data_IF_123933588185
#
_entry.id   IF_123933588185
#
_cell.length_a   1.000
_cell.length_b   1.000
_cell.length_c   1.000
_cell.angle_alpha   90.00
_cell.angle_beta   90.00
_cell.angle_gamma   90.00
#
_symmetry.space_group_name_H-M   'P 1'
#
loop_
_entity.id
_entity.type
_entity.pdbx_description
1 polymer ?
#
# COMPACT_ATOMS: atom_id res chain seq x y z
N UNK A 1 7.36 -3.47 -69.44
CA UNK A 1 7.67 -3.52 -68.23
C UNK A 1 7.03 -1.85 -67.22
N UNK A 2 6.92 -0.92 -67.82
CA UNK A 2 6.74 0.26 -67.40
C UNK A 2 5.27 0.56 -66.51
N UNK A 3 4.44 0.28 -67.80
CA UNK A 3 2.73 -0.27 -67.16
C UNK A 3 2.35 -0.99 -66.39
N UNK A 4 2.70 -2.15 -65.85
CA UNK A 4 2.60 -3.00 -65.44
C UNK A 4 2.72 -2.49 -63.76
N UNK A 5 3.52 -2.14 -63.58
CA UNK A 5 4.41 -1.34 -61.78
C UNK A 5 3.49 0.08 -61.50
N UNK A 6 3.01 0.78 -62.40
CA UNK A 6 2.45 1.73 -62.49
C UNK A 6 0.95 1.25 -61.56
N UNK A 7 0.29 0.34 -62.54
CA UNK A 7 -1.23 -0.57 -61.77
C UNK A 7 -1.13 -1.45 -60.73
N UNK A 8 0.18 -1.92 -60.36
CA UNK A 8 0.67 -2.50 -59.05
C UNK A 8 0.69 -1.38 -57.83
N UNK A 9 1.30 -0.42 -58.45
CA UNK A 9 0.99 0.60 -57.28
C UNK A 9 0.33 1.64 -57.15
N UNK A 10 -0.94 1.48 -58.30
CA UNK A 10 -2.27 2.28 -58.01
C UNK A 10 -3.05 1.18 -56.98
N UNK A 11 -2.86 -0.07 -57.14
CA UNK A 11 -3.73 -1.22 -56.74
C UNK A 11 -3.53 -1.21 -55.30
N UNK A 12 -2.22 -1.36 -54.93
CA UNK A 12 -1.64 -1.10 -53.32
C UNK A 12 -2.39 0.20 -52.72
N UNK A 13 -2.23 1.30 -53.06
CA UNK A 13 -2.92 2.43 -52.54
C UNK A 13 -4.18 2.42 -52.61
N UNK A 14 -4.98 2.18 -53.70
CA UNK A 14 -6.23 2.03 -53.17
C UNK A 14 -6.45 0.67 -52.51
N UNK A 15 -5.95 -0.02 -52.00
CA UNK A 15 -6.25 -1.00 -50.88
C UNK A 15 -5.83 -0.41 -49.22
N UNK A 16 -4.54 0.05 -49.60
CA UNK A 16 -4.19 0.83 -48.31
C UNK A 16 -5.17 2.09 -47.77
N UNK A 17 -5.75 2.49 -48.71
CA UNK A 17 -6.86 3.92 -47.90
C UNK A 17 -7.71 3.37 -47.23
N UNK A 18 -8.27 2.33 -47.84
CA UNK A 18 -9.98 1.99 -47.10
C UNK A 18 -9.09 1.40 -45.46
N UNK A 19 -8.07 0.80 -45.04
CA UNK A 19 -7.65 0.10 -44.30
C UNK A 19 -7.30 1.26 -43.09
N UNK A 20 -6.94 2.33 -43.33
CA UNK A 20 -5.99 3.88 -42.52
C UNK A 20 -7.88 4.49 -42.05
N UNK A 21 -8.18 4.68 -43.57
CA UNK A 21 -10.19 5.20 -42.80
C UNK A 21 -10.80 4.59 -41.85
N UNK A 22 -10.76 2.78 -42.09
CA UNK A 22 -11.43 2.11 -41.26
C UNK A 22 -11.25 2.41 -39.51
N UNK A 23 -9.44 2.27 -39.68
CA UNK A 23 -8.93 2.79 -37.90
C UNK A 23 -9.26 3.88 -37.45
N UNK A 24 -8.81 5.07 -38.52
CA UNK A 24 -9.32 6.37 -37.84
C UNK A 24 -11.05 6.65 -37.65
N UNK A 25 -11.44 5.65 -38.56
CA UNK A 25 -13.34 5.73 -37.89
C UNK A 25 -13.19 5.19 -36.88
N UNK A 26 -12.76 3.57 -36.70
CA UNK A 26 -12.90 3.05 -35.07
C UNK A 26 -12.96 3.44 -33.91
N UNK A 27 -11.75 4.51 -34.23
CA UNK A 27 -10.94 5.32 -32.92
C UNK A 27 -12.17 6.75 -32.81
N UNK A 28 -12.36 7.01 -33.55
CA UNK A 28 -13.84 8.03 -33.74
C UNK A 28 -14.72 7.97 -33.57
N UNK A 29 -15.42 6.77 -33.65
CA UNK A 29 -16.57 5.90 -32.69
C UNK A 29 -16.55 5.47 -31.42
N UNK A 30 -15.07 4.89 -31.18
CA UNK A 30 -15.14 4.46 -29.39
C UNK A 30 -14.90 5.75 -28.61
N UNK A 31 -14.48 6.86 -29.14
CA UNK A 31 -14.40 8.17 -28.59
C UNK A 31 -15.46 8.74 -28.19
N UNK A 32 -16.16 8.80 -29.20
CA UNK A 32 -17.81 9.28 -29.56
C UNK A 32 -18.89 8.67 -28.81
N UNK A 33 -18.74 7.42 -28.56
CA UNK A 33 -19.95 6.39 -27.65
C UNK A 33 -19.10 6.71 -26.17
N UNK A 34 -18.00 6.73 -25.86
CA UNK A 34 -17.79 7.03 -24.70
C UNK A 34 -18.09 8.44 -24.35
N UNK A 35 -18.21 8.66 -24.92
CA UNK A 35 -18.83 10.94 -24.33
C UNK A 35 -20.10 11.30 -24.35
N UNK A 36 -20.65 9.96 -25.12
CA UNK A 36 -22.19 10.13 -24.78
C UNK A 36 -22.27 9.32 -24.10
N UNK A 37 -21.81 8.50 -23.37
CA UNK A 37 -22.11 7.62 -22.02
C UNK A 37 -21.85 8.14 -21.22
N UNK A 38 -20.89 8.97 -20.85
CA UNK A 38 -20.64 9.84 -19.63
C UNK A 38 -21.20 11.05 -19.17
N UNK A 39 -22.15 11.53 -20.62
CA UNK A 39 -23.12 12.89 -20.84
C UNK A 39 -24.16 12.36 -20.41
N UNK A 40 -24.74 11.40 -20.44
CA UNK A 40 -25.74 10.57 -19.88
C UNK A 40 -25.71 9.93 -18.50
N UNK A 41 -25.01 9.69 -18.04
CA UNK A 41 -24.36 9.24 -16.58
C UNK A 41 -24.48 10.79 -16.26
N UNK A 42 -24.41 11.62 -16.08
CA UNK A 42 -23.67 12.97 -15.74
C UNK A 42 -25.24 13.45 -15.96
N UNK A 43 -25.82 13.48 -16.63
CA UNK A 43 -27.43 13.73 -16.55
C UNK A 43 -28.46 12.89 -15.56
N UNK A 44 -28.26 11.91 -15.45
CA UNK A 44 -28.93 10.88 -14.24
C UNK A 44 -28.37 11.44 -12.84
N UNK A 45 -26.94 11.58 -13.13
CA UNK A 45 -26.44 12.05 -11.38
C UNK A 45 -27.02 13.14 -10.92
N UNK A 46 -27.08 14.35 -11.94
CA UNK A 46 -27.66 15.69 -11.81
C UNK A 46 -29.31 15.68 -11.70
N UNK A 47 -29.93 14.71 -12.35
CA UNK A 47 -31.94 13.93 -11.95
C UNK A 47 -31.58 13.57 -10.88
N UNK A 48 -30.56 12.88 -9.96
CA UNK A 48 -30.62 12.56 -9.08
C UNK A 48 -30.57 13.31 -7.71
N UNK A 49 -29.53 14.59 -8.03
CA UNK A 49 -28.96 15.42 -6.87
C UNK A 49 -30.30 17.04 -6.94
N UNK A 50 -30.86 16.74 -8.15
CA UNK A 50 -32.35 17.37 -8.13
C UNK A 50 -33.84 16.92 -7.55
N UNK A 51 -33.39 15.52 -7.61
CA UNK A 51 -34.63 14.87 -6.73
C UNK A 51 -34.41 14.94 -5.35
N UNK A 52 -33.21 14.76 -4.94
CA UNK A 52 -32.96 14.72 -3.35
C UNK A 52 -33.40 15.80 -3.09
N UNK A 53 -32.72 17.46 -3.62
CA UNK A 53 -33.14 18.75 -2.85
C UNK A 53 -34.68 18.88 -3.33
N UNK A 54 -35.48 18.46 -3.71
CA UNK A 54 -37.09 18.70 -4.30
C UNK A 54 -38.04 17.60 -3.29
N UNK A 55 -37.30 16.27 -3.16
CA UNK A 55 -38.03 15.50 -2.06
C UNK A 55 -38.17 14.98 -0.96
N UNK A 56 -36.61 15.15 -0.79
CA UNK A 56 -35.93 14.44 0.83
C UNK A 56 -36.40 15.37 1.75
N UNK A 57 -36.85 14.87 2.80
CA UNK A 57 -37.54 15.37 3.84
C UNK A 57 -37.04 16.45 4.90
N UNK A 58 -35.49 15.96 4.41
CA UNK A 58 -34.72 17.31 5.54
C UNK A 58 -34.04 18.41 4.28
N UNK A 59 -34.03 19.35 4.94
CA UNK A 59 -32.60 19.96 3.85
C UNK A 59 -31.26 20.00 3.87
N UNK A 60 -30.91 19.59 2.73
CA UNK A 60 -29.55 19.28 2.23
C UNK A 60 -28.42 20.34 1.80
N UNK A 61 -27.45 19.98 1.97
CA UNK A 61 -26.55 20.72 1.53
C UNK A 61 -25.82 20.30 0.16
N UNK A 62 -26.46 21.33 -0.90
CA UNK A 62 -25.76 20.64 -2.32
C UNK A 62 -24.36 20.31 -2.14
N UNK A 63 -23.54 21.27 -1.79
CA UNK A 63 -21.70 21.03 -1.29
C UNK A 63 -21.96 19.50 -0.74
N UNK A 64 -22.50 19.57 0.57
CA UNK A 64 -22.09 18.08 1.31
C UNK A 64 -22.67 16.80 0.41
N UNK A 65 -23.64 17.13 -0.29
CA UNK A 65 -23.80 16.16 -1.09
C UNK A 65 -23.07 15.69 -2.64
N UNK A 66 -22.57 16.24 -2.96
CA UNK A 66 -21.48 16.50 -3.94
C UNK A 66 -20.44 16.03 -3.76
N UNK A 67 -19.47 16.20 -2.10
CA UNK A 67 -18.91 15.99 -1.62
C UNK A 67 -18.69 14.54 -1.60
N UNK A 68 -19.82 13.71 -0.36
CA UNK A 68 -20.55 12.41 -0.43
C UNK A 68 -19.93 11.41 -1.44
N UNK A 69 -20.82 12.21 -3.11
CA UNK A 69 -20.45 11.52 -4.18
C UNK A 69 -19.28 11.51 -4.38
N UNK A 70 -18.28 12.63 -4.71
CA UNK A 70 -16.97 12.52 -5.31
C UNK A 70 -16.48 11.50 -4.43
N UNK A 71 -16.56 11.38 -3.20
CA UNK A 71 -15.69 10.43 -1.77
C UNK A 71 -15.59 9.28 -1.91
N UNK A 72 -17.09 9.22 -2.25
CA UNK A 72 -17.45 7.81 -2.34
C UNK A 72 -17.44 7.02 -4.40
N UNK A 73 -16.99 7.55 -4.84
CA UNK A 73 -16.11 7.60 -6.17
C UNK A 73 -14.85 7.46 -6.19
N UNK A 74 -14.31 7.95 -5.48
CA UNK A 74 -12.91 7.92 -4.58
C UNK A 74 -12.89 6.76 -4.19
N UNK A 75 -13.17 6.50 -2.78
CA UNK A 75 -13.42 4.75 -2.73
C UNK A 75 -13.55 4.09 -3.02
N UNK A 76 -14.20 4.12 -4.31
CA UNK A 76 -14.17 3.25 -5.28
C UNK A 76 -13.38 2.56 -6.05
N UNK A 77 -12.28 3.30 -6.18
CA UNK A 77 -11.10 3.27 -6.91
C UNK A 77 -10.02 2.53 -5.94
N UNK A 78 -9.46 2.71 -4.74
CA UNK A 78 -8.94 1.83 -4.27
C UNK A 78 -8.67 2.78 -2.76
N UNK A 79 -8.17 1.78 -1.44
CA UNK A 79 -8.39 2.13 0.22
C UNK A 79 -8.14 3.04 0.44
N UNK A 80 -7.09 3.77 -0.24
CA UNK A 80 -6.17 5.30 -0.31
C UNK A 80 -6.46 6.35 -0.70
N UNK A 81 -7.25 6.54 -1.95
CA UNK A 81 -8.13 7.24 -2.62
C UNK A 81 -9.06 8.10 -1.73
N UNK A 82 -9.25 9.40 -2.08
CA UNK A 82 -9.81 10.17 -1.25
C UNK A 82 -10.23 11.32 -2.22
N UNK A 83 -11.44 11.71 -1.94
CA UNK A 83 -12.04 13.52 -2.32
C UNK A 83 -11.22 14.62 -1.29
N UNK A 84 -10.92 15.34 -1.17
CA UNK A 84 -10.67 16.77 -0.32
C UNK A 84 -11.39 18.19 -1.10
N UNK A 85 -12.33 18.56 0.07
CA UNK A 85 -13.36 19.38 -0.87
C UNK A 85 -12.12 20.90 -0.73
N UNK A 86 -12.45 21.89 -1.03
CA UNK A 86 -11.65 23.20 -1.10
C UNK A 86 -11.58 23.71 0.08
N UNK A 87 -12.23 23.42 1.14
CA UNK A 87 -12.35 24.09 2.37
C UNK A 87 -11.05 23.33 3.18
N UNK A 88 -10.78 22.12 2.82
CA UNK A 88 -9.73 21.08 3.53
C UNK A 88 -8.71 21.09 3.13
N UNK A 89 -8.03 21.42 1.96
CA UNK A 89 -6.93 21.54 0.90
C UNK A 89 -5.90 21.75 1.40
N UNK A 90 -5.81 23.63 2.34
CA UNK A 90 -4.74 23.32 3.23
C UNK A 90 -4.36 22.75 4.25
N UNK A 91 -5.17 22.64 5.16
CA UNK A 91 -5.63 21.67 5.88
C UNK A 91 -4.81 19.96 5.82
N UNK A 92 -4.87 19.84 5.03
CA UNK A 92 -4.82 18.06 4.47
C UNK A 92 -3.30 18.15 3.71
N UNK A 93 -2.79 19.28 3.64
CA UNK A 93 -0.99 19.73 3.02
C UNK A 93 -0.66 19.21 4.22
N UNK A 94 -0.83 19.93 5.47
CA UNK A 94 0.11 20.33 6.60
C UNK A 94 -0.02 18.68 7.06
N UNK A 95 -1.13 18.24 6.98
CA UNK A 95 -1.92 16.94 7.96
C UNK A 95 -0.79 15.62 6.71
N UNK A 96 -0.68 15.53 5.71
CA UNK A 96 0.37 14.61 5.16
C UNK A 96 1.64 15.02 5.26
N UNK A 97 2.29 16.01 5.42
CA UNK A 97 3.32 16.56 5.52
C UNK A 97 3.75 15.77 7.12
N UNK A 98 3.03 15.76 8.78
CA UNK A 98 2.66 15.12 9.25
C UNK A 98 2.96 13.42 9.52
N UNK A 99 1.72 12.92 8.82
CA UNK A 99 1.72 11.60 8.23
C UNK A 99 1.29 10.79 9.89
N UNK A 100 1.91 10.36 9.97
CA UNK A 100 2.14 9.16 10.98
C UNK A 100 2.32 9.32 12.30
N UNK A 101 3.42 10.70 12.36
CA UNK A 101 3.79 11.25 13.47
C UNK A 101 3.45 11.21 15.06
N UNK A 102 2.14 11.81 14.81
CA UNK A 102 1.62 11.96 15.97
C UNK A 102 0.60 10.59 16.55
N UNK A 103 0.26 9.24 15.88
CA UNK A 103 -0.65 8.58 16.10
C UNK A 103 0.09 7.47 16.37
N UNK A 104 1.12 7.46 15.01
CA UNK A 104 1.69 5.65 14.66
C UNK A 104 0.63 4.96 14.03
N UNK A 105 -0.22 5.35 13.50
CA UNK A 105 -1.44 4.90 13.10
C UNK A 105 -1.45 4.90 11.66
N UNK A 106 -0.99 3.82 10.54
CA UNK A 106 -1.45 3.95 9.03
C UNK A 106 -2.99 3.12 8.80
N UNK A 107 -4.02 3.99 8.42
CA UNK A 107 -5.29 3.92 8.33
C UNK A 107 -5.86 3.84 7.22
N UNK A 108 -6.57 3.13 6.40
CA UNK A 108 -7.21 2.75 5.47
C UNK A 108 -8.51 2.49 5.26
N UNK A 109 -9.53 2.94 3.89
CA UNK A 109 -10.92 2.77 4.14
C UNK A 109 -11.40 2.01 2.88
N UNK A 110 -12.30 0.86 2.68
CA UNK A 110 -12.41 0.31 2.07
C UNK A 110 -14.16 -0.36 2.19
N UNK A 111 -14.85 0.68 1.19
CA UNK A 111 -16.53 0.45 1.09
C UNK A 111 -17.32 0.99 2.68
N UNK A 112 -16.50 2.10 2.78
CA UNK A 112 -17.30 2.96 3.73
C UNK A 112 -16.30 2.20 5.41
N UNK A 113 -15.65 1.32 5.17
CA UNK A 113 -15.06 0.74 6.66
C UNK A 113 -13.83 1.31 6.79
N UNK A 114 -13.89 1.99 7.79
CA UNK A 114 -12.07 2.32 8.10
C UNK A 114 -11.64 1.29 9.30
N UNK A 115 -10.08 1.21 8.73
CA UNK A 115 -9.45 -0.06 9.69
C UNK A 115 -8.22 0.61 9.78
N UNK A 116 -7.53 0.01 10.97
CA UNK A 116 -6.29 0.11 11.29
C UNK A 116 -5.46 -1.08 10.09
N UNK A 117 -4.30 0.06 9.26
CA UNK A 117 -3.57 -1.34 8.47
C UNK A 117 -2.30 -1.66 8.97
N UNK A 118 -1.62 -0.88 9.81
CA UNK A 118 -0.43 -0.75 10.63
C UNK A 118 -0.43 -0.05 12.06
N UNK A 119 0.44 -0.57 12.61
CA UNK A 119 0.70 0.34 14.45
C UNK A 119 1.87 0.61 14.79
N UNK A 120 3.10 1.35 14.51
CA UNK A 120 3.88 1.55 14.92
C UNK A 120 4.70 1.13 16.27
N UNK A 121 5.51 0.74 16.44
CA UNK A 121 6.20 0.35 17.77
C UNK A 121 6.35 1.77 18.38
N UNK A 122 6.24 1.62 20.38
CA UNK A 122 6.00 2.48 20.91
C UNK A 122 5.38 4.23 20.16
N UNK A 123 4.62 3.94 19.36
CA UNK A 123 3.81 4.70 19.30
C UNK A 123 2.57 5.61 20.18
N UNK A 124 1.72 6.50 20.08
CA UNK A 124 0.66 6.59 20.88
C UNK A 124 -0.43 5.79 20.33
N UNK A 125 -0.65 5.11 19.09
CA UNK A 125 -1.41 4.20 18.93
C UNK A 125 -1.22 2.88 19.84
N UNK A 126 0.10 1.99 19.70
CA UNK A 126 0.47 1.44 20.20
C UNK A 126 0.51 1.31 21.72
N UNK A 127 0.57 3.00 22.71
CA UNK A 127 0.43 2.75 23.75
C UNK A 127 -1.10 2.61 24.17
N UNK A 128 -2.34 3.34 23.47
CA UNK A 128 -3.34 3.15 23.44
C UNK A 128 -4.17 1.71 22.93
N UNK A 129 -3.27 0.71 23.27
CA UNK A 129 -3.82 -0.39 22.69
C UNK A 129 -4.54 -0.79 21.31
N UNK A 130 -4.23 0.05 20.59
CA UNK A 130 -4.13 -0.01 18.90
C UNK A 130 -3.51 -1.04 18.00
N UNK A 131 -4.62 -2.26 17.68
CA UNK A 131 -3.98 -2.88 16.84
C UNK A 131 -4.08 -3.42 15.19
N UNK A 132 -3.63 -3.87 14.62
CA UNK A 132 -3.41 -3.96 13.03
C UNK A 132 -4.76 -4.72 13.08
N UNK A 133 -5.68 -4.37 12.04
CA UNK A 133 -7.01 -4.91 11.58
C UNK A 133 -7.90 -4.70 12.52
N UNK A 134 -8.01 -3.84 13.58
CA UNK A 134 -8.29 -3.13 14.07
C UNK A 134 -9.72 -2.22 13.26
N UNK A 135 -11.08 -2.52 12.93
CA UNK A 135 -11.70 -1.07 12.82
C UNK A 135 -12.33 -0.07 13.31
N UNK A 136 -12.03 0.94 12.80
CA UNK A 136 -12.39 2.32 13.39
C UNK A 136 -13.93 2.71 13.09
N UNK A 137 -14.60 2.48 14.53
CA UNK A 137 -16.17 2.53 14.14
C UNK A 137 -17.00 3.75 14.28
N UNK A 138 -16.23 4.62 15.28
CA UNK A 138 -15.85 6.16 15.58
C UNK A 138 -14.56 6.79 15.85
N UNK A 139 -14.80 8.39 15.94
CA UNK A 139 -13.69 9.01 16.35
C UNK A 139 -14.72 10.00 17.18
N UNK A 140 -14.26 10.23 18.36
CA UNK A 140 -14.84 10.86 19.17
C UNK A 140 -16.42 10.44 18.94
N UNK A 141 -17.72 11.34 19.00
CA UNK A 141 -18.88 11.14 18.55
C UNK A 141 -19.27 10.58 17.22
N UNK A 142 -18.48 10.86 16.16
CA UNK A 142 -18.41 10.53 14.09
C UNK A 142 -17.98 9.26 14.27
N UNK A 143 -19.71 9.02 13.82
CA UNK A 143 -19.17 7.58 12.90
C UNK A 143 -18.18 7.79 11.64
N UNK A 144 -17.21 6.79 11.22
CA UNK A 144 -15.82 6.78 10.49
C UNK A 144 -16.42 6.05 9.02
N UNK A 145 -17.81 5.71 8.99
CA UNK A 145 -18.58 5.44 7.97
C UNK A 145 -18.64 6.38 7.04
N UNK A 146 -19.05 7.70 7.59
CA UNK A 146 -19.34 8.79 6.59
C UNK A 146 -18.47 9.39 6.55
N UNK A 147 -17.50 9.57 7.23
CA UNK A 147 -15.98 10.25 7.41
C UNK A 147 -15.40 9.97 6.00
N UNK A 148 -14.90 10.95 5.30
CA UNK A 148 -14.06 10.67 4.13
C UNK A 148 -12.68 10.35 5.02
N UNK A 149 -11.93 9.94 4.00
CA UNK A 149 -10.32 9.00 4.55
C UNK A 149 -10.00 10.45 5.24
N UNK A 150 -9.65 11.34 4.18
CA UNK A 150 -8.60 12.41 4.96
C UNK A 150 -9.05 13.20 5.58
N UNK A 151 -10.19 13.10 6.29
CA UNK A 151 -10.64 13.63 7.74
C UNK A 151 -10.33 12.68 8.97
N UNK A 152 -10.43 11.52 8.92
CA UNK A 152 -9.77 10.23 9.73
C UNK A 152 -8.51 10.66 9.97
N UNK A 153 -7.82 10.92 8.68
CA UNK A 153 -6.44 11.06 8.59
C UNK A 153 -5.96 12.28 9.27
N UNK A 154 -6.57 13.28 9.41
CA UNK A 154 -6.47 14.47 9.87
C UNK A 154 -6.35 14.64 11.30
N UNK A 155 -7.93 13.72 11.64
CA UNK A 155 -8.15 13.73 13.12
C UNK A 155 -6.55 12.58 13.85
N UNK A 156 -6.42 11.84 12.93
CA UNK A 156 -4.75 11.28 13.46
C UNK A 156 -3.63 11.77 13.43
N UNK A 157 -3.75 13.23 12.88
CA UNK A 157 -2.34 14.15 12.74
C UNK A 157 -2.42 15.07 13.58
N UNK A 158 -3.86 15.48 14.05
CA UNK A 158 -4.14 16.57 15.05
C UNK A 158 -3.13 16.79 16.06
N UNK A 159 -2.80 17.65 16.87
CA UNK A 159 -1.91 18.06 18.01
C UNK A 159 -1.40 17.82 18.94
N UNK A 160 -0.09 17.27 19.16
CA UNK A 160 0.15 16.50 20.16
C UNK A 160 -0.66 16.69 21.79
N UNK A 161 -0.62 15.70 22.25
CA UNK A 161 -2.07 16.33 23.54
C UNK A 161 -2.92 16.27 23.56
N UNK A 162 -3.30 16.25 21.69
CA UNK A 162 -5.17 15.88 21.85
C UNK A 162 -5.69 14.42 22.11
N UNK A 163 -6.59 14.28 22.73
CA UNK A 163 -6.82 12.90 23.16
C UNK A 163 -8.60 12.68 22.36
N UNK A 164 -8.26 11.62 21.26
CA UNK A 164 -9.61 11.30 20.55
C UNK A 164 -9.78 9.79 21.38
N UNK A 165 -11.19 9.59 21.61
CA UNK A 165 -12.16 8.65 22.14
C UNK A 165 -12.12 7.93 20.47
N UNK A 166 -12.27 6.90 20.42
CA UNK A 166 -12.25 5.69 19.72
C UNK A 166 -13.24 4.57 20.16
N UNK A 167 -13.71 4.58 19.45
CA UNK A 167 -15.09 3.30 19.45
C UNK A 167 -14.24 1.94 18.45
N UNK A 168 -13.78 0.76 18.69
CA UNK A 168 -12.88 0.18 17.86
C UNK A 168 -13.54 -1.17 18.10
N UNK A 169 -13.48 -1.90 17.09
CA UNK A 169 -14.14 -3.23 16.52
C UNK A 169 -13.35 -4.28 16.10
N UNK A 170 -13.01 -5.11 17.17
CA UNK A 170 -11.94 -6.15 17.17
C UNK A 170 -12.22 -7.63 17.44
N UNK A 171 -12.17 -8.05 16.55
CA UNK A 171 -12.49 -9.80 16.50
C UNK A 171 -14.43 -10.16 17.09
N UNK A 172 -15.17 -9.14 16.27
CA UNK A 172 -16.50 -9.03 17.02
C UNK A 172 -16.70 -8.74 18.60
N UNK A 173 -15.73 -7.64 19.63
CA UNK A 173 -15.87 -7.26 20.12
C UNK A 173 -15.65 -5.42 20.20
N UNK A 174 -16.89 -4.62 20.87
CA UNK A 174 -16.49 -3.65 21.02
C UNK A 174 -15.55 -3.19 22.09
N UNK A 175 -14.83 -1.97 21.93
CA UNK A 175 -13.92 -1.27 22.70
C UNK A 175 -14.11 -0.06 22.36
N UNK A 176 -13.71 0.82 23.83
CA UNK A 176 -13.37 1.94 24.34
C UNK A 176 -12.39 2.18 24.26
N UNK A 177 -11.29 2.63 22.94
CA UNK A 177 -10.05 3.35 23.53
C UNK A 177 -9.91 4.94 23.30
N UNK A 178 -8.63 5.15 24.35
CA UNK A 178 -8.28 6.21 24.48
C UNK A 178 -6.65 6.56 23.77
N UNK A 179 -6.76 6.96 22.37
CA UNK A 179 -5.41 7.86 21.75
C UNK A 179 -5.08 9.12 22.16
N UNK A 180 -4.19 9.58 22.92
CA UNK A 180 -3.57 10.57 23.13
C UNK A 180 -2.71 11.07 22.15
N UNK A 181 -2.51 11.97 21.39
CA UNK A 181 -1.41 12.02 20.22
C UNK A 181 -0.38 13.01 20.91
N UNK A 182 0.77 12.12 20.48
CA UNK A 182 1.98 12.92 20.93
C UNK A 182 3.33 12.60 19.34
N UNK A 183 4.37 12.95 20.22
CA UNK A 183 5.62 12.94 19.42
C UNK A 183 5.91 11.64 19.65
N UNK A 184 6.47 10.45 18.87
CA UNK A 184 7.80 9.45 19.28
C UNK A 184 8.84 9.24 18.10
N UNK A 185 9.94 8.40 18.89
CA UNK A 185 10.52 8.43 17.74
C UNK A 185 10.90 7.16 17.31
N UNK A 186 10.95 7.13 15.54
CA UNK A 186 11.10 5.75 15.12
C UNK A 186 11.70 4.78 15.51
N UNK A 187 11.71 3.48 15.87
CA UNK A 187 12.86 2.81 15.80
C UNK A 187 13.51 2.10 14.84
N UNK A 188 14.97 2.47 14.70
CA UNK A 188 15.89 2.14 14.18
C UNK A 188 15.68 0.49 13.75
N UNK A 189 15.97 -0.21 12.49
CA UNK A 189 16.26 -1.74 12.53
C UNK A 189 16.99 -2.38 13.90
N UNK A 190 16.46 -3.20 13.77
CA UNK A 190 16.98 -4.26 15.43
C UNK A 190 17.59 -5.69 14.70
N UNK A 191 18.41 -6.12 15.06
CA UNK A 191 18.52 -7.74 15.12
C UNK A 191 18.46 -8.26 16.78
N UNK A 192 18.04 -9.43 16.52
CA UNK A 192 17.72 -10.29 17.67
C UNK A 192 18.25 -12.09 17.35
N UNK A 193 18.71 -12.19 18.24
CA UNK A 193 19.16 -13.94 18.33
C UNK A 193 17.62 -14.49 19.18
N UNK A 194 16.93 -15.17 18.14
CA UNK A 194 16.19 -15.86 19.11
C UNK A 194 15.85 -17.38 17.67
N UNK A 195 16.06 -18.66 18.94
CA UNK A 195 16.38 -20.11 19.02
C UNK A 195 17.91 -20.10 18.21
N UNK A 196 18.90 -19.38 18.35
CA UNK A 196 20.07 -19.21 17.91
C UNK A 196 20.23 -19.15 16.45
N UNK A 197 18.97 -18.66 15.43
CA UNK A 197 18.85 -17.77 14.39
C UNK A 197 18.76 -16.13 14.54
N UNK A 198 19.33 -15.45 13.67
CA UNK A 198 19.57 -14.35 13.32
C UNK A 198 18.37 -13.63 12.97
N UNK A 199 17.50 -12.73 13.77
CA UNK A 199 16.08 -11.88 12.89
C UNK A 199 16.57 -10.59 12.86
N UNK A 200 16.10 -10.49 11.57
CA UNK A 200 16.20 -8.79 11.35
C UNK A 200 15.23 -8.14 10.93
N UNK A 201 14.01 -6.96 12.27
CA UNK A 201 13.37 -6.46 11.59
C UNK A 201 13.59 -5.10 11.78
N UNK A 202 12.76 -5.14 10.08
CA UNK A 202 12.57 -3.63 9.72
C UNK A 202 11.57 -2.82 10.08
N UNK A 203 11.80 -1.60 10.75
CA UNK A 203 10.99 -0.71 11.15
C UNK A 203 10.42 0.27 9.95
N UNK A 204 11.35 0.91 9.35
CA UNK A 204 10.55 1.94 8.60
C UNK A 204 11.78 1.85 7.53
N UNK A 205 11.12 2.38 5.78
CA UNK A 205 12.05 3.15 4.55
C UNK A 205 12.28 3.82 4.80
N UNK A 206 13.45 4.62 5.60
CA UNK A 206 13.77 5.83 5.57
C UNK A 206 15.49 5.99 5.00
N UNK A 207 16.03 6.56 4.67
CA UNK A 207 16.92 6.86 4.52
C UNK A 207 18.23 6.90 5.76
N UNK A 208 17.79 6.96 6.42
CA UNK A 208 19.03 6.68 7.65
C UNK A 208 19.10 5.45 8.11
N UNK A 209 18.32 4.29 7.76
CA UNK A 209 18.16 3.22 7.93
C UNK A 209 18.72 2.47 7.18
N UNK A 210 19.25 2.80 5.70
CA UNK A 210 20.23 1.82 4.79
C UNK A 210 21.30 1.72 5.42
N UNK A 211 22.31 2.73 5.82
CA UNK A 211 23.25 2.57 6.73
C UNK A 211 23.54 1.40 7.87
N UNK A 212 22.40 1.89 8.73
CA UNK A 212 22.18 1.18 9.62
C UNK A 212 22.37 -0.30 9.05
N UNK A 213 21.14 -0.67 8.53
CA UNK A 213 21.38 -2.07 7.75
C UNK A 213 22.27 -2.70 6.93
N UNK A 214 23.58 -2.19 6.15
CA UNK A 214 24.77 -2.01 5.68
C UNK A 214 25.56 -2.68 6.85
N UNK A 215 25.73 -1.76 7.56
CA UNK A 215 26.01 -2.30 9.25
C UNK A 215 26.18 -3.35 9.84
N UNK A 216 24.69 -3.75 9.58
CA UNK A 216 24.40 -5.36 10.34
C UNK A 216 24.42 -6.36 9.53
N UNK A 217 24.24 -6.04 7.88
CA UNK A 217 24.68 -6.85 7.25
C UNK A 217 26.21 -7.42 7.21
N UNK A 218 27.05 -6.10 7.45
CA UNK A 218 28.32 -6.76 7.37
C UNK A 218 28.97 -6.83 8.37
N UNK A 219 28.61 -7.43 9.71
CA UNK A 219 28.72 -7.30 11.02
C UNK A 219 28.34 -9.26 10.62
N UNK A 220 27.27 -9.78 10.37
CA UNK A 220 26.62 -11.03 9.88
C UNK A 220 27.67 -12.10 8.92
N UNK A 221 28.09 -11.09 8.11
CA UNK A 221 28.74 -11.75 7.06
C UNK A 221 30.41 -11.91 7.58
N UNK A 222 31.19 -10.78 8.31
CA UNK A 222 32.12 -10.85 9.15
C UNK A 222 31.89 -12.27 10.35
N UNK A 223 30.62 -12.59 10.90
CA UNK A 223 30.76 -13.55 11.58
C UNK A 223 30.49 -14.81 10.89
N UNK A 224 30.77 -14.92 9.77
CA UNK A 224 30.16 -15.90 9.17
C UNK A 224 29.08 -16.70 9.09
N UNK A 225 27.96 -15.69 8.97
CA UNK A 225 26.53 -15.67 9.82
C UNK A 225 25.98 -15.96 8.09
N UNK A 226 25.05 -16.94 7.64
CA UNK A 226 25.05 -17.23 5.94
C UNK A 226 22.83 -17.55 6.23
N UNK A 227 22.36 -17.31 7.61
CA UNK A 227 20.74 -17.47 7.13
C UNK A 227 20.37 -16.35 8.16
N UNK A 228 19.09 -15.50 7.90
CA UNK A 228 18.86 -14.27 8.05
C UNK A 228 16.73 -14.20 8.05
N UNK A 229 16.66 -14.19 9.46
CA UNK A 229 14.92 -14.27 9.34
C UNK A 229 15.06 -12.35 8.78
N UNK A 230 13.90 -12.06 7.85
CA UNK A 230 13.97 -10.43 8.18
C UNK A 230 12.33 -10.73 8.54
N UNK A 231 11.85 -10.01 9.33
CA UNK A 231 10.26 -9.38 9.73
C UNK A 231 10.23 -7.87 9.42
N UNK A 232 9.35 -8.32 8.20
CA UNK A 232 8.40 -6.79 7.61
C UNK A 232 6.97 -6.80 7.62
N UNK A 233 6.04 -7.58 8.96
CA UNK A 233 5.10 -7.72 9.51
C UNK A 233 5.07 -6.10 9.75
N UNK A 234 3.35 -5.55 9.50
CA UNK A 234 2.90 -4.56 9.76
C UNK A 234 4.09 -3.37 9.17
N UNK A 235 4.43 -3.34 8.40
CA UNK A 235 5.33 -2.02 7.81
C UNK A 235 4.95 -1.48 6.93
N UNK A 236 4.30 -0.42 7.29
CA UNK A 236 3.52 0.34 6.31
C UNK A 236 3.93 1.71 6.16
N UNK A 237 5.00 1.94 6.37
CA UNK A 237 5.64 3.66 6.33
C UNK A 237 6.88 3.22 5.33
N UNK A 238 7.05 4.06 4.88
CA UNK A 238 8.64 4.42 4.08
C UNK A 238 8.86 5.13 3.06
N UNK A 239 9.56 5.31 1.93
CA UNK A 239 9.61 5.69 0.81
C UNK A 239 10.17 4.79 0.23
N UNK A 240 9.43 4.61 -1.11
CA UNK A 240 9.47 2.94 -1.85
C UNK A 240 10.82 3.13 -2.74
N UNK A 241 11.72 4.27 -3.32
CA UNK A 241 12.97 3.69 -3.62
C UNK A 241 14.08 3.74 -2.38
N UNK A 242 13.50 4.08 -1.54
CA UNK A 242 14.39 3.44 -0.41
C UNK A 242 14.34 1.58 -0.28
N UNK A 243 13.14 1.39 -0.18
CA UNK A 243 12.75 -0.36 -0.26
C UNK A 243 13.43 -0.55 -0.83
N UNK A 244 13.53 -0.15 -2.56
CA UNK A 244 14.66 -1.06 -3.58
C UNK A 244 15.90 -1.01 -3.09
N UNK A 245 16.45 0.12 -2.51
CA UNK A 245 17.74 0.43 -2.27
C UNK A 245 18.48 -0.39 -1.02
N UNK A 246 17.48 -1.13 -0.19
CA UNK A 246 17.28 -1.65 0.96
C UNK A 246 17.54 -3.00 0.77
N UNK A 247 16.62 -3.28 -0.68
CA UNK A 247 16.98 -4.89 -1.44
C UNK A 247 18.08 -4.90 -2.22
N UNK A 248 18.21 -3.97 -2.94
CA UNK A 248 19.43 -3.95 -3.40
C UNK A 248 21.05 -4.68 -2.53
N UNK A 249 20.94 -4.36 -1.18
CA UNK A 249 21.83 -4.89 -0.10
C UNK A 249 21.95 -6.50 -0.33
N UNK A 250 21.00 -6.95 -0.86
CA UNK A 250 20.66 -8.30 -0.84
C UNK A 250 20.43 -9.14 -2.51
N UNK A 251 20.81 -8.17 -3.26
CA UNK A 251 20.24 -8.88 -4.41
C UNK A 251 21.09 -7.71 -5.51
N UNK A 252 21.31 -7.87 -6.86
CA UNK A 252 21.55 -7.08 -7.80
C UNK A 252 20.58 -7.01 -9.38
N UNK A 253 20.65 -6.24 -10.25
CA UNK A 253 20.22 -6.64 -11.44
C UNK A 253 18.83 -5.35 -11.39
N UNK A 254 18.12 -5.66 -12.04
CA UNK A 254 16.84 -4.56 -12.49
C UNK A 254 15.65 -5.20 -11.01
N UNK A 255 15.33 -4.21 -10.18
CA UNK A 255 14.87 -4.87 -9.03
C UNK A 255 13.33 -4.34 -9.19
N UNK A 256 13.42 -3.57 -10.11
CA UNK A 256 11.34 -2.82 -10.29
C UNK A 256 11.93 -1.87 -11.26
N UNK A 257 10.46 -1.14 -11.38
CA UNK A 257 10.06 0.27 -12.03
C UNK A 257 8.75 0.66 -11.06
N UNK A 258 8.67 2.52 -11.40
CA UNK A 258 7.47 3.05 -11.03
C UNK A 258 6.87 3.55 -12.68
N UNK A 259 5.54 2.64 -12.56
CA UNK A 259 4.88 2.93 -13.84
C UNK A 259 3.49 3.80 -13.69
N UNK A 260 3.13 4.78 -14.95
CA UNK A 260 2.13 5.50 -14.90
C UNK A 260 1.64 5.37 -16.47
N UNK A 261 0.63 6.02 -16.22
CA UNK A 261 -0.19 6.08 -17.88
C UNK A 261 0.53 7.29 -18.41
N UNK A 262 1.20 8.45 -17.90
CA UNK A 262 1.16 9.74 -18.78
C UNK A 262 2.62 9.87 -18.10
N UNK A 263 3.34 9.17 -17.59
CA UNK A 263 4.78 9.59 -17.06
C UNK A 263 5.77 8.60 -17.68
N UNK A 264 6.94 9.17 -17.95
CA UNK A 264 7.91 8.01 -18.29
C UNK A 264 8.43 6.97 -17.69
N UNK A 265 8.19 5.85 -17.57
CA UNK A 265 8.96 4.47 -16.16
C UNK A 265 10.34 4.85 -15.57
N UNK A 266 10.00 4.97 -14.33
CA UNK A 266 11.45 4.97 -13.42
C UNK A 266 11.49 3.76 -13.52
N UNK A 267 12.89 3.74 -13.69
CA UNK A 267 13.22 2.19 -13.31
C UNK A 267 14.86 2.37 -11.80
N UNK A 268 14.27 1.31 -11.55
CA UNK A 268 15.05 1.03 -9.88
C UNK A 268 16.00 -0.49 -10.04
N UNK A 269 17.70 -0.02 -9.72
CA UNK A 269 18.74 -0.95 -9.96
C UNK A 269 19.52 -1.36 -8.85
N UNK A 270 19.77 -2.87 -8.30
CA UNK A 270 20.21 -3.02 -7.68
C UNK A 270 21.66 -2.32 -7.06
N UNK A 271 22.52 -2.88 -6.27
CA UNK A 271 23.69 -2.23 -6.33
C UNK A 271 25.34 -3.44 -7.14
N UNK A 272 26.20 -3.20 -7.34
CA UNK A 272 27.04 -4.28 -8.41
C UNK A 272 27.55 -5.50 -7.32
N UNK A 273 27.53 -5.33 -6.25
CA UNK A 273 28.03 -6.49 -5.43
C UNK A 273 26.88 -5.78 -4.16
N UNK A 274 26.23 -6.99 -4.13
CA UNK A 274 25.08 -7.07 -2.61
C UNK A 274 26.28 -7.42 -1.69
N UNK A 275 25.72 -6.59 -0.40
CA UNK A 275 26.82 -7.56 0.87
C UNK A 275 26.15 -8.43 1.42
N UNK A 276 24.75 -8.90 1.27
CA UNK A 276 24.59 -10.41 1.68
C UNK A 276 24.21 -11.12 0.90
N UNK A 277 24.60 -12.63 1.40
CA UNK A 277 24.34 -13.54 -0.28
C UNK A 277 24.07 -14.89 0.41
N UNK A 278 23.39 -14.81 1.79
CA UNK A 278 23.35 -15.79 2.19
C UNK A 278 21.52 -15.87 2.20
N UNK A 279 20.91 -17.58 2.91
CA UNK A 279 19.29 -17.75 2.82
C UNK A 279 18.75 -16.81 3.50
N UNK A 280 17.58 -16.33 3.05
CA UNK A 280 16.54 -15.53 4.05
C UNK A 280 15.26 -16.23 3.69
N UNK A 281 14.55 -15.42 4.81
CA UNK A 281 12.88 -15.96 4.73
C UNK A 281 12.49 -15.08 5.66
N UNK A 282 11.07 -14.89 5.22
CA UNK A 282 10.75 -13.24 4.95
C UNK A 282 9.13 -13.22 5.41
N UNK A 283 9.15 -12.87 6.72
CA UNK A 283 7.97 -12.82 7.26
C UNK A 283 6.92 -11.55 6.65
N UNK A 284 5.54 -11.81 6.14
CA UNK A 284 4.86 -10.48 6.11
C UNK A 284 3.45 -10.93 6.57
N UNK A 285 2.84 -10.02 6.69
CA UNK A 285 0.84 -10.08 6.83
C UNK A 285 0.22 -8.77 6.38
N UNK A 286 -0.81 -8.86 6.79
CA UNK A 286 -1.86 -7.78 6.24
C UNK A 286 -1.51 -6.16 6.57
N UNK A 287 -0.24 -5.99 7.46
CA UNK A 287 -0.02 -4.55 7.30
C UNK A 287 1.69 -4.35 7.05
N UNK A 288 1.79 -5.51 6.33
CA UNK A 288 2.84 -4.89 5.03
C UNK A 288 2.58 -4.44 4.15
N UNK A 289 2.77 -3.30 4.07
CA UNK A 289 2.43 -2.45 2.45
C UNK A 289 3.54 -1.48 1.82
N UNK A 290 3.21 -1.33 0.88
CA UNK A 290 3.84 -0.38 -0.21
C UNK A 290 5.09 -0.52 -0.20
N UNK A 291 5.91 0.33 0.57
CA UNK A 291 7.68 -0.25 0.89
C UNK A 291 8.12 -1.42 1.07
N UNK A 292 6.91 -1.91 2.36
CA UNK A 292 7.03 -3.10 2.81
C UNK A 292 6.94 -4.36 1.87
N UNK A 293 5.82 -4.41 0.53
CA UNK A 293 5.36 -5.07 -0.59
C UNK A 293 6.36 -4.91 -1.49
N UNK A 294 7.18 -4.05 -1.79
CA UNK A 294 7.87 -3.33 -3.13
C UNK A 294 9.29 -4.77 -2.30
N UNK A 295 10.00 -4.24 -1.00
CA UNK A 295 11.02 -5.04 -0.41
C UNK A 295 10.69 -6.75 -0.72
N UNK A 296 9.82 -7.21 -0.06
CA UNK A 296 9.28 -8.66 0.10
C UNK A 296 9.25 -9.60 -1.51
N UNK A 297 8.74 -8.56 -2.70
CA UNK A 297 8.43 -8.69 -3.53
C UNK A 297 10.20 -8.74 -4.42
N UNK A 298 10.56 -8.23 -4.56
CA UNK A 298 12.26 -8.12 -4.86
C UNK A 298 12.69 -9.19 -4.34
N UNK A 299 12.97 -9.22 -2.67
CA UNK A 299 13.66 -10.50 -2.20
C UNK A 299 13.32 -11.88 -2.81
N UNK A 300 11.93 -12.08 -2.97
CA UNK A 300 11.22 -13.31 -3.44
C UNK A 300 11.74 -13.41 -4.61
N UNK A 301 11.69 -12.77 -5.72
CA UNK A 301 11.93 -13.00 -7.13
C UNK A 301 13.23 -12.89 -7.33
N UNK A 302 14.57 -12.16 -6.96
CA UNK A 302 16.21 -12.43 -6.85
C UNK A 302 16.48 -13.04 -5.94
N UNK A 303 16.11 -12.79 -4.70
CA UNK A 303 17.19 -13.65 -3.56
C UNK A 303 16.76 -14.76 -2.94
N UNK A 304 15.59 -15.73 -4.16
CA UNK A 304 14.63 -16.67 -3.85
C UNK A 304 14.32 -16.64 -2.53
N UNK A 305 13.63 -15.78 -1.39
CA UNK A 305 13.23 -15.71 -0.62
C UNK A 305 11.97 -16.53 -0.27
N UNK A 306 11.90 -17.03 0.88
CA UNK A 306 10.53 -17.59 0.71
C UNK A 306 9.30 -16.57 1.63
N UNK A 307 8.42 -16.52 1.31
CA UNK A 307 7.50 -15.16 1.92
C UNK A 307 6.41 -16.18 2.62
N UNK A 308 6.41 -15.84 4.20
CA UNK A 308 5.60 -16.74 5.72
C UNK A 308 4.65 -16.01 6.38
N UNK A 309 3.46 -16.08 6.26
CA UNK A 309 2.84 -15.83 7.14
C UNK A 309 1.35 -15.21 6.46
N UNK A 310 0.70 -14.16 6.61
CA UNK A 310 -0.43 -13.77 5.98
C UNK A 310 -0.12 -12.74 4.68
N UNK A 311 -1.27 -12.76 3.97
CA UNK A 311 -1.10 -12.19 2.53
C UNK A 311 -1.32 -10.39 2.98
N UNK A 312 -0.16 -9.71 2.12
CA UNK A 312 -0.01 -8.26 2.32
C UNK A 312 -1.34 -7.32 2.07
N UNK A 313 -0.90 -6.55 2.47
CA UNK A 313 -1.87 -4.88 2.34
C UNK A 313 -2.90 -5.44 0.65
N UNK A 314 -1.65 -5.47 -0.49
CA UNK A 314 -2.16 -5.28 -1.79
C UNK A 314 -2.26 -4.38 -2.41
N UNK A 315 -1.08 -3.17 -1.79
CA UNK A 315 -1.63 -1.72 -2.58
C UNK A 315 0.39 -0.67 -2.75
N UNK A 316 0.70 -1.43 -3.46
CA UNK A 316 2.33 -0.36 -3.86
C UNK A 316 2.17 0.71 -5.17
N UNK A 317 1.42 1.61 -4.48
CA UNK A 317 1.25 2.71 -5.68
C UNK A 317 1.48 4.25 -4.90
N UNK A 318 2.04 4.82 -5.95
CA UNK A 318 2.44 6.35 -5.44
C UNK A 318 0.90 7.42 -5.55
N UNK A 319 0.67 7.81 -4.22
CA UNK A 319 -0.26 8.98 -3.92
C UNK A 319 -0.11 10.25 -4.35
N UNK A 320 -0.98 10.77 -5.25
CA UNK A 320 -0.56 12.28 -5.32
C UNK A 320 -2.13 12.83 -5.37
N UNK A 321 -1.67 14.38 -4.94
CA UNK A 321 -2.92 15.14 -5.04
C UNK A 321 -3.21 15.60 -6.56
N UNK A 322 -4.33 15.58 -6.83
CA UNK A 322 -4.84 16.13 -8.13
C UNK A 322 -5.92 17.23 -8.28
N UNK A 323 -5.05 18.81 -8.05
CA UNK A 323 -6.10 19.64 -8.46
C UNK A 323 -7.44 19.47 -9.41
N UNK A 324 -8.31 19.77 -9.11
CA UNK A 324 -9.71 20.13 -9.61
C UNK A 324 -9.74 21.51 -9.91
N UNK A 325 -10.56 21.99 -11.02
CA UNK A 325 -11.02 23.34 -11.29
C UNK A 325 -11.52 24.02 -10.21
N UNK A 326 -12.38 24.21 -9.42
CA UNK A 326 -12.60 24.48 -8.29
C UNK A 326 -12.05 24.40 -7.27
N UNK A 327 -10.79 24.45 -7.22
CA UNK A 327 -9.69 24.16 -6.16
C UNK A 327 -9.50 22.99 -5.54
N UNK A 328 -10.78 22.30 -5.04
CA UNK A 328 -10.45 20.91 -4.53
C UNK A 328 -9.71 19.96 -4.78
N UNK A 329 -9.45 18.55 -4.31
CA UNK A 329 -8.15 18.08 -4.73
C UNK A 329 -8.52 16.57 -4.59
N UNK A 330 -8.01 15.54 -5.28
CA UNK A 330 -8.59 14.22 -5.56
C UNK A 330 -6.84 13.64 -4.76
N UNK A 331 -6.98 13.13 -4.17
CA UNK A 331 -5.89 11.78 -4.05
C UNK A 331 -6.02 10.74 -4.33
N UNK A 332 -5.14 10.21 -5.21
CA UNK A 332 -5.05 9.32 -6.24
C UNK A 332 -4.00 8.38 -6.43
N UNK A 333 -4.26 6.76 -6.37
CA UNK A 333 -2.71 6.63 -7.08
C UNK A 333 -2.49 6.77 -8.43
N UNK A 334 -1.71 6.80 -8.95
CA UNK A 334 -1.23 7.90 -10.21
C UNK A 334 -0.67 6.76 -10.76
N UNK A 335 0.13 5.65 -9.88
CA UNK A 335 1.44 5.24 -10.53
C UNK A 335 1.71 3.79 -9.75
N UNK A 336 2.24 2.63 -10.45
CA UNK A 336 2.22 1.61 -9.20
C UNK A 336 3.95 0.93 -9.63
N UNK A 337 4.24 0.87 -8.14
CA UNK A 337 5.28 -0.18 -8.35
C UNK A 337 5.46 -1.44 -8.92
N UNK A 338 6.16 -1.80 -9.16
CA UNK A 338 6.69 -3.43 -9.69
C UNK A 338 7.98 -4.18 -9.08
N UNK A 339 7.70 -5.54 -9.16
CA UNK A 339 8.51 -6.17 -8.77
C UNK A 339 9.69 -6.18 -10.42
N UNK A 340 10.64 -7.02 -10.06
CA UNK A 340 11.51 -7.82 -11.34
C UNK A 340 11.00 -8.29 -12.72
N UNK A 341 10.13 -8.47 -12.13
CA UNK A 341 9.11 -9.49 -13.26
C UNK A 341 8.68 -7.91 -14.02
N UNK A 342 8.46 -6.98 -13.49
CA UNK A 342 7.74 -5.58 -14.35
C UNK A 342 5.62 -5.61 -14.05
N UNK A 343 5.43 -6.84 -13.46
CA UNK A 343 4.05 -6.61 -12.93
C UNK A 343 4.01 -5.78 -11.67
N UNK A 344 2.74 -4.85 -11.75
CA UNK A 344 2.45 -3.79 -10.85
C UNK A 344 2.37 -4.82 -9.61
N UNK A 345 2.27 -4.29 -8.35
CA UNK A 345 1.98 -4.58 -7.20
C UNK A 345 0.67 -4.09 -6.97
N UNK A 346 -0.08 -4.43 -6.98
CA UNK A 346 -1.11 -3.69 -7.05
C UNK A 346 -2.45 -5.30 -6.41
N UNK A 347 -2.02 -5.92 -5.73
CA UNK A 347 -2.57 -7.13 -5.47
C UNK A 347 -1.80 -7.30 -4.40
N UNK A 348 -2.65 -8.18 -2.96
CA UNK A 348 -1.93 -8.84 -1.91
C UNK A 348 -0.90 -9.74 -2.42
N UNK A 349 0.57 -9.57 -1.85
CA UNK A 349 1.44 -10.76 -2.08
C UNK A 349 0.84 -11.67 -1.46
N UNK A 350 0.75 -13.05 -1.87
CA UNK A 350 0.29 -14.05 -0.79
C UNK A 350 1.79 -15.30 -1.06
N UNK A 351 1.92 -15.58 0.67
CA UNK A 351 3.09 -16.04 0.96
C UNK A 351 3.08 -17.15 0.66
N UNK A 352 3.99 -17.89 0.79
CA UNK A 352 4.83 -19.10 0.31
C UNK A 352 4.20 -20.30 1.23
N UNK A 353 4.27 -19.80 2.46
CA UNK A 353 4.07 -20.70 3.50
C UNK A 353 2.81 -19.87 4.24
N UNK A 354 1.27 -20.18 4.10
CA UNK A 354 0.08 -19.48 5.06
C UNK A 354 0.61 -19.74 6.18
N UNK A 355 0.73 -19.14 7.43
CA UNK A 355 0.25 -19.16 8.88
C UNK A 355 -0.95 -18.22 8.82
N UNK A 356 -1.76 -19.65 9.11
CA UNK A 356 -3.45 -19.00 9.57
C UNK A 356 -3.01 -19.45 11.63
N UNK A 357 -3.82 -18.05 11.99
CA UNK A 357 -3.29 -17.86 13.80
C UNK A 357 -5.12 -18.34 13.94
N UNK A 358 -5.19 -19.23 14.37
CA UNK A 358 -6.95 -19.88 14.90
C UNK A 358 -6.77 -19.31 16.12
N UNK A 359 -5.90 -19.22 16.97
CA UNK A 359 -6.09 -18.75 18.55
C UNK A 359 -6.09 -17.39 18.60
N UNK A 360 -6.10 -16.71 17.46
CA UNK A 360 -5.87 -14.99 17.64
C UNK A 360 -7.96 -14.96 17.16
N UNK A 361 -8.20 -15.69 16.72
CA UNK A 361 -9.92 -15.41 16.28
C UNK A 361 -10.58 -15.98 17.42
N UNK A 362 -10.17 -16.87 18.92
CA UNK A 362 -10.94 -17.08 19.36
C UNK A 362 -10.27 -16.66 20.91
N UNK A 363 -10.81 -15.47 21.32
CA UNK A 363 -10.69 -14.60 22.61
C UNK A 363 -10.62 -15.11 24.24
N UNK A 364 -9.86 -15.18 24.73
CA UNK A 364 -9.79 -15.32 25.98
C UNK A 364 -9.15 -16.15 27.10
N UNK A 365 -7.68 -16.01 26.57
CA UNK A 365 -6.82 -16.70 27.54
C UNK A 365 -5.68 -15.67 27.27
N UNK A 366 -5.31 -14.87 28.79
CA UNK A 366 -4.13 -14.26 29.26
C UNK A 366 -2.98 -14.81 29.06
N UNK A 367 -2.76 -15.77 28.16
CA UNK A 367 -1.59 -16.42 27.93
C UNK A 367 -0.59 -15.39 26.73
N UNK A 368 0.64 -15.48 26.85
CA UNK A 368 1.46 -14.96 25.43
C UNK A 368 0.89 -16.05 24.62
N UNK A 369 0.50 -15.22 23.37
CA UNK A 369 -0.15 -15.85 22.34
C UNK A 369 1.09 -15.88 21.43
N UNK A 370 2.05 -17.32 21.30
CA UNK A 370 2.98 -17.81 20.58
C UNK A 370 2.86 -17.05 18.87
N UNK A 371 3.82 -16.48 18.75
CA UNK A 371 4.27 -15.92 17.16
C UNK A 371 4.63 -17.27 16.29
N UNK A 372 3.37 -17.51 15.63
CA UNK A 372 3.44 -18.75 15.16
C UNK A 372 4.33 -18.36 13.42
N UNK A 373 4.03 -17.45 13.49
CA UNK A 373 4.62 -16.90 12.00
C UNK A 373 6.49 -16.61 11.96
N UNK A 374 5.98 -16.04 13.52
CA UNK A 374 7.95 -16.36 13.47
C UNK A 374 8.17 -17.74 13.54
N UNK A 375 7.90 -18.82 14.67
CA UNK A 375 7.88 -20.06 14.90
C UNK A 375 8.61 -20.57 13.56
N UNK A 376 7.19 -20.52 12.77
CA UNK A 376 7.60 -21.00 11.25
C UNK A 376 8.75 -20.98 10.27
N UNK A 377 8.85 -19.45 10.50
CA UNK A 377 9.95 -18.82 9.56
C UNK A 377 11.45 -19.15 10.21
N UNK A 378 11.62 -19.29 11.31
CA UNK A 378 12.69 -19.91 12.29
C UNK A 378 12.64 -21.74 11.54
N UNK A 379 11.65 -22.53 11.90
CA UNK A 379 11.63 -23.73 11.43
C UNK A 379 12.28 -24.00 9.78
N UNK A 380 11.84 -23.04 9.59
CA UNK A 380 12.24 -23.12 7.82
C UNK A 380 13.40 -22.92 7.25
N UNK A 381 13.94 -21.84 8.15
CA UNK A 381 15.66 -21.43 7.89
C UNK A 381 16.41 -22.75 8.49
N UNK A 382 15.88 -23.81 9.54
CA UNK A 382 16.50 -24.79 10.17
C UNK A 382 16.19 -25.45 9.64
N UNK A 383 15.33 -26.27 8.72
CA UNK A 383 15.13 -27.36 7.72
C UNK A 383 15.95 -27.73 6.75
N UNK A 384 16.21 -26.15 5.73
CA UNK A 384 16.92 -26.36 5.04
C UNK A 384 18.32 -26.64 5.17
N UNK A 385 18.57 -27.26 6.56
CA UNK A 385 20.34 -27.46 6.73
C UNK A 385 19.97 -28.98 6.71
N UNK A 386 18.70 -29.58 7.05
CA UNK A 386 18.88 -31.05 7.47
C UNK A 386 18.96 -31.33 5.91
N UNK A 387 17.92 -30.92 5.41
CA UNK A 387 18.28 -31.46 3.73
C UNK A 387 19.15 -31.57 2.90
N UNK A 388 20.15 -30.86 3.25
CA UNK A 388 21.59 -31.08 2.28
C UNK A 388 22.65 -32.09 3.09
N UNK A 389 22.17 -31.79 4.12
CA UNK A 389 22.91 -33.56 5.15
C UNK A 389 22.41 -34.18 5.12
N UNK A 390 21.37 -34.83 3.95
CA UNK A 390 20.50 -36.41 3.89
C UNK A 390 21.36 -36.46 2.41
N UNK A 391 21.71 -35.67 1.76
CA UNK A 391 22.08 -35.97 0.47
C UNK A 391 23.35 -36.06 0.16
N UNK A 392 24.28 -35.84 0.84
CA UNK A 392 25.50 -35.70 1.17
C UNK A 392 25.91 -37.54 2.28
#
# INVERSE_FOLDING_TARGET
MKRSRLVFLLLSVALLVPIISGSLSRAATDESAGKDSLSKNLSVFSEVLSLIRRAYVEETSMEELLAGALDGSSDALDQMATYIPLSGVDHYREVRQIGSQHSGLTVAKDRGIAFVVAVEPASPGSEAGLERGDILAKVDDVSTRRMPLWRLQSALAGEPGTELLLEVLRRGQTLDLTLTLGTYETQPPSMEIIQGQRVLRLTRFEQANVEVLKGMLAELVAEDIDKLLIDVRGLAGGDAGVAYSMAGLFVDGSLGELQSRDEATIHFQGQEAPIWQGETVILIDTGTQGAGEIFATVMRQLGDSQLVGRASFGLAGRQRMIPLSDGSQVLLTDAFYSGPDGEPINQSLVPDVRVVDFNQQVAGDEGESEDLTLEKGLELLQGSAEDVRKVA
#
